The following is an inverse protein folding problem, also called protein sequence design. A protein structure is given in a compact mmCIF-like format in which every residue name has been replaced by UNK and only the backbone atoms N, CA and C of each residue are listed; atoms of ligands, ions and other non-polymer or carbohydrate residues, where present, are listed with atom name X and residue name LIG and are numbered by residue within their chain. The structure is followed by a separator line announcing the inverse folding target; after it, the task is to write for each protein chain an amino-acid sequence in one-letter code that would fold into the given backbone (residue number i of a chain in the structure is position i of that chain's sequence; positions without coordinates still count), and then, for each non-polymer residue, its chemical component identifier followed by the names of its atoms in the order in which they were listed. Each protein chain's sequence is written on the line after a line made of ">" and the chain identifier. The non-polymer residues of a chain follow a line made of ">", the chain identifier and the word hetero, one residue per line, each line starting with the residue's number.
data_IF_160417819955
#
_entry.id   IF_160417819955
#
_cell.length_a   1.000
_cell.length_b   1.000
_cell.length_c   1.000
_cell.angle_alpha   90.00
_cell.angle_beta   90.00
_cell.angle_gamma   90.00
#
_symmetry.space_group_name_H-M   'P 1'
#
loop_
_entity.id
_entity.type
_entity.pdbx_description
1 polymer ?
#
# COMPACT_ATOMS: atom_id res chain seq x y z
N UNK A 1 1.95 -1.09 19.24
CA UNK A 1 1.23 -0.40 18.75
C UNK A 1 -0.28 -0.32 19.48
N UNK A 2 -0.52 1.28 19.84
CA UNK A 2 -2.21 1.01 20.52
C UNK A 2 -3.12 1.23 19.16
N UNK A 3 -4.20 0.71 19.16
CA UNK A 3 -5.03 0.82 17.98
C UNK A 3 -5.40 3.04 17.91
N UNK A 4 -5.11 2.93 16.35
CA UNK A 4 -5.14 4.44 15.89
C UNK A 4 -6.98 4.70 15.59
N UNK A 5 -7.82 6.12 16.72
CA UNK A 5 -9.08 5.98 16.53
C UNK A 5 -9.20 6.47 14.57
N UNK A 6 -10.35 5.81 14.36
CA UNK A 6 -11.20 6.29 12.76
C UNK A 6 -10.92 7.47 12.46
N UNK A 7 -10.27 8.36 11.75
CA UNK A 7 -9.86 9.25 10.89
C UNK A 7 -11.72 10.11 10.41
N UNK A 8 -12.44 9.03 9.71
CA UNK A 8 -13.98 10.43 9.14
C UNK A 8 -13.33 10.63 7.97
N UNK A 9 -12.25 10.58 7.61
CA UNK A 9 -11.61 10.88 6.07
C UNK A 9 -10.71 9.46 5.71
N UNK A 10 -11.02 9.54 4.27
CA UNK A 10 -10.85 7.99 3.44
C UNK A 10 -9.96 8.27 2.27
N UNK A 11 -9.27 7.48 1.88
CA UNK A 11 -8.58 6.79 0.31
C UNK A 11 -9.90 6.09 -0.44
N UNK A 12 -9.06 6.40 -1.27
CA UNK A 12 -10.20 5.35 -2.69
C UNK A 12 -9.65 3.92 -2.29
N UNK A 13 -10.61 2.96 -2.45
CA UNK A 13 -9.84 1.71 -1.90
C UNK A 13 -8.90 1.14 -3.34
N UNK A 14 -8.83 1.49 -4.03
CA UNK A 14 -7.78 0.63 -5.56
C UNK A 14 -6.47 1.24 -5.14
N UNK A 15 -6.36 2.61 -4.36
CA UNK A 15 -4.84 3.03 -3.71
C UNK A 15 -4.75 2.36 -2.27
N UNK A 16 -5.51 2.15 -1.69
CA UNK A 16 -5.09 1.20 -0.30
C UNK A 16 -4.94 -0.35 -0.76
N UNK A 17 -5.41 -0.75 -2.03
CA UNK A 17 -5.49 -2.34 -2.30
C UNK A 17 -4.38 -2.33 -2.61
N UNK A 18 -3.84 -1.64 -3.81
CA UNK A 18 -2.81 -1.15 -4.51
C UNK A 18 -1.24 -1.06 -3.49
N UNK A 19 -1.36 -0.44 -2.44
CA UNK A 19 -0.06 -0.31 -1.31
C UNK A 19 -0.38 -1.91 -0.80
N UNK A 20 -1.04 -2.36 -0.08
CA UNK A 20 -1.56 -3.64 0.55
C UNK A 20 -0.96 -4.84 -0.75
N UNK A 21 -1.24 -4.67 -1.91
CA UNK A 21 -0.44 -5.59 -2.96
C UNK A 21 0.81 -5.56 -2.73
N UNK A 22 1.39 -4.82 -3.00
CA UNK A 22 2.91 -4.24 -3.54
C UNK A 22 3.90 -4.44 -1.79
N UNK A 23 3.64 -4.57 -1.12
CA UNK A 23 3.66 -4.75 0.51
C UNK A 23 3.90 -6.57 0.34
N UNK A 24 2.69 -7.15 -0.16
CA UNK A 24 2.45 -8.15 0.16
C UNK A 24 4.01 -9.05 -1.16
N UNK A 25 3.88 -8.49 -2.37
CA UNK A 25 4.81 -8.49 -3.35
C UNK A 25 6.36 -8.37 -3.30
N UNK A 26 6.75 -7.82 -2.03
CA UNK A 26 8.00 -7.75 -1.70
C UNK A 26 8.33 -8.37 -0.55
N UNK A 27 7.15 -8.59 0.93
CA UNK A 27 7.12 -9.13 1.65
C UNK A 27 7.03 -10.34 1.95
N UNK A 28 6.22 -10.82 1.25
CA UNK A 28 5.70 -12.24 1.01
C UNK A 28 4.04 -12.45 1.91
N UNK A 29 3.20 -13.32 1.53
CA UNK A 29 1.91 -13.28 2.08
C UNK A 29 2.12 -13.26 4.10
N UNK A 30 3.19 -14.11 4.38
CA UNK A 30 3.36 -14.08 5.83
C UNK A 30 3.83 -12.58 6.38
N UNK A 31 4.63 -11.65 5.61
CA UNK A 31 4.83 -10.52 5.93
C UNK A 31 3.70 -9.67 6.28
N UNK A 32 3.11 -9.78 5.22
CA UNK A 32 2.23 -8.79 4.80
C UNK A 32 0.96 -9.23 5.98
N UNK A 33 0.87 -10.64 6.38
CA UNK A 33 -0.38 -10.61 7.70
C UNK A 33 0.30 -10.82 8.91
N UNK A 34 1.48 -10.49 9.26
CA UNK A 34 2.05 -9.65 10.48
C UNK A 34 2.13 -8.38 10.74
N UNK A 35 2.14 -7.94 9.14
CA UNK A 35 1.77 -6.07 9.44
C UNK A 35 0.53 -5.99 9.75
N UNK A 36 -0.25 -6.45 9.27
CA UNK A 36 -2.17 -6.52 9.28
C UNK A 36 -2.41 -6.84 10.74
N UNK A 37 -1.69 -7.74 11.06
CA UNK A 37 -2.23 -8.24 12.98
C UNK A 37 -1.35 -7.26 13.78
N UNK A 38 -0.46 -7.06 13.75
CA UNK A 38 -0.03 -5.70 14.32
C UNK A 38 -0.54 -4.32 14.39
N UNK A 39 -1.25 -4.21 13.06
CA UNK A 39 -2.00 -2.81 12.41
C UNK A 39 -3.42 -3.13 13.26
N UNK A 40 -3.88 -4.32 13.70
CA UNK A 40 -4.97 -4.42 14.45
C UNK A 40 -6.63 -4.41 13.57
N UNK A 41 -5.85 -5.21 12.13
CA UNK A 41 -6.43 -4.94 10.93
C UNK A 41 -6.07 -6.38 10.48
N UNK A 42 -7.19 -7.47 11.16
CA UNK A 42 -6.90 -8.57 10.71
C UNK A 42 -7.94 -9.20 9.79
N UNK A 43 -9.25 -8.54 9.47
CA UNK A 43 -9.93 -8.41 8.88
C UNK A 43 -9.73 -8.08 6.69
N UNK A 44 -8.40 -7.55 7.01
CA UNK A 44 -7.66 -7.48 5.28
C UNK A 44 -6.91 -8.70 5.05
N UNK A 45 -6.77 -9.49 6.34
CA UNK A 45 -6.11 -10.57 5.43
C UNK A 45 -7.03 -11.08 4.45
N UNK A 46 -6.61 -11.92 3.43
CA UNK A 46 -7.42 -12.01 2.32
C UNK A 46 -8.34 -11.51 1.85
N UNK A 47 -8.52 -10.63 2.42
CA UNK A 47 -9.72 -9.67 2.14
C UNK A 47 -9.54 -8.36 2.00
N UNK A 48 -8.75 -7.53 0.88
CA UNK A 48 -7.94 -6.43 0.49
C UNK A 48 -9.14 -5.63 -0.24
N UNK A 49 -9.27 -4.07 0.04
CA UNK A 49 -10.25 -3.51 -0.20
C UNK A 49 -10.38 -3.78 -1.55
N UNK A 50 -12.00 -3.27 -2.06
CA UNK A 50 -12.31 -3.65 -3.79
C UNK A 50 -11.64 -3.00 -4.80
N UNK A 51 -11.52 -3.21 -5.83
CA UNK A 51 -10.85 -2.87 -6.78
C UNK A 51 -12.22 -1.13 -7.60
N UNK A 52 -12.14 -0.21 -6.61
CA UNK A 52 -12.78 0.44 -7.56
C UNK A 52 -11.90 2.05 -6.60
N UNK A 53 -12.53 3.45 -6.90
CA UNK A 53 -12.16 4.69 -6.60
C UNK A 53 -13.04 5.14 -5.43
N UNK A 54 -14.03 4.55 -4.89
CA UNK A 54 -14.86 4.72 -4.09
C UNK A 54 -13.89 4.84 -2.59
N UNK A 55 -14.43 6.48 -1.69
CA UNK A 55 -13.74 6.32 -1.00
C UNK A 55 -14.46 5.75 0.87
N UNK A 56 -13.77 4.99 0.86
CA UNK A 56 -13.92 4.08 1.97
C UNK A 56 -12.67 3.18 3.03
N UNK A 57 -11.97 3.71 2.38
CA UNK A 57 -10.46 3.05 3.47
C UNK A 57 -10.00 4.27 4.21
N UNK A 58 -10.01 4.12 5.33
CA UNK A 58 -9.70 4.99 6.53
C UNK A 58 -8.32 5.58 6.72
N UNK A 59 -8.13 6.65 6.89
CA UNK A 59 -6.92 6.87 7.14
C UNK A 59 -6.38 6.65 8.31
N UNK A 60 -6.89 6.52 9.28
CA UNK A 60 -6.12 5.52 10.74
C UNK A 60 -5.82 4.42 10.03
N UNK A 61 -6.80 3.58 9.43
CA UNK A 61 -6.14 2.19 8.83
C UNK A 61 -4.57 2.33 7.86
N UNK A 62 -5.04 3.12 7.44
CA UNK A 62 -3.49 3.62 6.35
C UNK A 62 -2.28 3.80 6.99
N UNK A 63 -2.61 4.57 8.34
CA UNK A 63 -1.86 5.29 8.74
C UNK A 63 -0.63 3.51 10.39
N UNK A 64 -1.63 3.23 10.37
CA UNK A 64 -1.34 1.73 11.72
C UNK A 64 -0.90 1.17 10.57
N UNK A 65 -0.84 0.65 9.51
CA UNK A 65 -0.02 -0.16 8.32
C UNK A 65 1.21 0.19 8.28
N UNK A 66 1.34 1.68 8.37
CA UNK A 66 2.48 2.40 8.14
C UNK A 66 3.31 2.01 9.50
N UNK A 67 3.28 2.44 11.04
CA UNK A 67 3.76 2.42 11.70
C UNK A 67 3.82 0.97 12.31
N UNK A 68 2.77 0.22 11.90
CA UNK A 68 3.21 -1.25 12.10
C UNK A 68 4.76 -1.64 11.11
N UNK A 69 4.89 -1.05 10.12
CA UNK A 69 5.99 -1.31 9.23
C UNK A 69 7.58 -0.72 9.66
N UNK A 70 6.70 0.83 10.46
CA UNK A 70 7.72 0.96 11.13
C UNK A 70 8.61 0.65 12.23
N UNK A 71 7.66 0.04 13.05
CA UNK A 71 7.62 -1.05 14.14
C UNK A 71 8.38 -2.02 14.30
N UNK A 72 7.98 -2.71 13.33
CA UNK A 72 8.34 -4.34 13.02
C UNK A 72 9.92 -4.32 12.48
N UNK A 73 10.23 -3.34 11.45
CA UNK A 73 10.98 -3.42 11.11
C UNK A 73 12.30 -2.48 11.09
N UNK A 74 11.39 -0.85 12.10
CA UNK A 74 12.62 -0.13 12.57
C UNK A 74 12.74 1.15 11.56
N UNK A 75 13.32 2.73 11.98
CA UNK A 75 12.99 3.51 10.45
C UNK A 75 13.39 3.21 9.54
N UNK A 76 15.04 2.63 9.17
CA UNK A 76 15.14 2.47 8.28
C UNK A 76 14.96 0.97 7.76
N UNK A 77 14.61 0.18 7.69
CA UNK A 77 14.04 -1.10 7.51
C UNK A 77 12.80 -0.71 6.78
N UNK A 78 11.61 -0.54 7.69
CA UNK A 78 10.16 -0.15 7.40
C UNK A 78 10.30 1.09 5.96
N UNK A 79 11.20 2.20 5.94
CA UNK A 79 11.36 3.12 4.98
C UNK A 79 11.99 2.44 3.55
N UNK A 80 12.83 1.22 3.68
CA UNK A 80 13.67 0.58 3.08
C UNK A 80 11.98 -0.36 2.21
N UNK A 81 11.43 -1.18 2.90
CA UNK A 81 10.26 -1.58 2.98
C UNK A 81 9.78 -0.98 2.05
N UNK A 82 8.80 0.44 1.89
CA UNK A 82 7.90 1.33 2.09
C UNK A 82 8.25 2.02 0.62
N UNK A 83 9.69 2.51 0.35
CA UNK A 83 10.27 2.55 -1.01
C UNK A 83 10.04 1.41 -1.95
N UNK A 84 10.23 0.08 -1.56
CA UNK A 84 10.52 -1.05 -2.94
C UNK A 84 9.13 -1.26 -3.11
N UNK A 85 8.44 -1.44 -2.25
CA UNK A 85 6.68 -1.57 -2.43
C UNK A 85 5.95 -0.03 -3.43
N UNK A 86 6.01 1.06 -2.67
CA UNK A 86 5.99 2.21 -3.92
C UNK A 86 6.57 2.18 -5.22
N UNK A 87 7.92 1.68 -5.66
CA UNK A 87 8.59 1.53 -6.88
C UNK A 87 8.01 0.33 -7.84
N UNK A 88 7.17 -0.89 -6.73
CA UNK A 88 6.62 -1.98 -7.46
C UNK A 88 5.02 -1.29 -7.75
N UNK A 89 4.78 -0.60 -6.88
CA UNK A 89 3.26 -0.23 -7.31
C UNK A 89 3.40 0.77 -8.37
N UNK A 90 4.09 2.06 -8.25
CA UNK A 90 4.56 2.55 -9.47
C UNK A 90 4.68 1.91 -10.97
N UNK A 91 5.65 0.89 -10.77
CA UNK A 91 5.97 -0.05 -11.71
C UNK A 91 4.58 -0.34 -12.82
N UNK A 92 3.77 -1.44 -12.00
CA UNK A 92 2.28 -2.07 -12.14
C UNK A 92 1.71 -0.53 -12.58
N UNK A 93 1.19 0.02 -11.73
CA UNK A 93 0.56 1.10 -12.35
C UNK A 93 0.94 1.88 -13.89
N UNK A 94 2.16 2.59 -13.80
CA UNK A 94 2.62 2.21 -15.16
C UNK A 94 2.25 1.35 -16.47
N UNK A 95 2.42 0.49 -16.06
CA UNK A 95 2.57 -0.74 -16.91
C UNK A 95 0.87 -1.17 -17.19
N UNK A 96 0.24 -0.72 -16.51
CA UNK A 96 -1.46 -1.07 -16.71
C UNK A 96 -2.31 0.04 -16.83
N UNK A 97 -2.32 1.39 -16.48
CA UNK A 97 -2.81 2.55 -16.91
C UNK A 97 -2.15 3.35 -18.08
N UNK A 98 -1.93 2.56 -19.16
CA UNK A 98 -1.66 3.04 -20.68
C UNK A 98 -2.66 3.94 -20.96
N UNK A 99 -3.67 4.67 -20.43
CA UNK A 99 -5.19 5.46 -20.73
C UNK A 99 -4.67 7.18 -19.88
N UNK A 100 -3.66 7.32 -18.87
CA UNK A 100 -3.65 8.69 -18.58
C UNK A 100 -2.83 9.32 -19.23
N UNK A 101 -3.35 10.19 -19.21
CA UNK A 101 -3.00 11.02 -20.75
C UNK A 101 -1.09 11.52 -20.68
N UNK A 102 0.10 11.18 -21.34
CA UNK A 102 1.19 10.93 -21.38
C UNK A 102 1.70 9.90 -20.18
N UNK A 103 1.35 9.23 -19.61
CA UNK A 103 1.99 8.43 -18.64
C UNK A 103 2.34 7.11 -19.36
N UNK A 104 1.56 6.49 -20.42
CA UNK A 104 1.82 5.38 -21.20
C UNK A 104 2.83 5.50 -22.29
N UNK A 105 3.10 6.76 -22.32
CA UNK A 105 4.17 6.85 -23.60
C UNK A 105 5.85 6.47 -22.72
N UNK A 106 6.06 5.78 -24.33
CA UNK A 106 7.55 5.00 -23.54
C UNK A 106 8.63 5.95 -23.09
N UNK A 107 8.89 6.85 -23.48
CA UNK A 107 9.68 7.82 -22.83
C UNK A 107 9.20 8.00 -21.31
N UNK A 108 8.18 8.08 -20.82
CA UNK A 108 7.98 8.17 -19.09
C UNK A 108 8.27 6.76 -18.55
N UNK A 109 7.70 5.45 -19.44
CA UNK A 109 8.14 4.17 -18.85
C UNK A 109 9.55 4.00 -18.64
N UNK A 110 10.59 4.18 -19.36
CA UNK A 110 12.15 4.26 -19.44
C UNK A 110 12.49 5.03 -18.29
N UNK A 111 11.69 5.98 -17.43
CA UNK A 111 12.30 6.96 -16.90
C UNK A 111 12.94 5.73 -15.65
N UNK A 112 14.43 6.58 -14.71
CA UNK A 112 14.91 5.78 -13.50
C UNK A 112 13.66 5.27 -12.19
N UNK A 113 14.09 4.78 -11.45
CA UNK A 113 12.72 4.67 -10.54
C UNK A 113 13.80 4.51 -9.39
#
# INVERSE_FOLDING_TARGET
>A
MDPIPKSGFYYPNKAARITLMSLQSVMGVNGVNAILNLAHLPHLIDNFPPNNLERQFDFADFTAINWALEEMYGPRGGRGLALRAGRSTFTDVLRNFGALAGVGDLAFKVLPL
#
